data_IF_675833371561
#
_entry.id   IF_675833371561
#
_cell.length_a   1.000
_cell.length_b   1.000
_cell.length_c   1.000
_cell.angle_alpha   90.00
_cell.angle_beta   90.00
_cell.angle_gamma   90.00
#
_symmetry.space_group_name_H-M   'P 1'
#
loop_
_entity.id
_entity.type
_entity.pdbx_description
1 polymer ?
#
# COMPACT_ATOMS: atom_id res chain seq x y z
N UNK A 1 28.34 29.33 1.22
CA UNK A 1 29.38 28.34 1.29
C UNK A 1 29.07 26.85 1.14
N UNK A 2 28.01 26.37 2.16
CA UNK A 2 27.73 24.90 1.65
C UNK A 2 27.44 24.74 0.48
N UNK A 3 26.82 25.23 -0.10
CA UNK A 3 26.07 25.38 -1.77
C UNK A 3 27.70 24.92 -2.67
N UNK A 4 28.12 26.02 -2.12
CA UNK A 4 29.52 26.09 -3.31
C UNK A 4 30.51 24.95 -3.21
N UNK A 5 30.47 24.65 -1.76
CA UNK A 5 31.56 23.22 -1.50
C UNK A 5 30.74 22.21 -2.29
N UNK A 6 29.76 21.79 -1.90
CA UNK A 6 29.02 20.92 -2.51
C UNK A 6 28.91 20.82 -4.10
N UNK A 7 28.90 21.68 -4.83
CA UNK A 7 29.11 21.80 -6.11
C UNK A 7 30.56 21.50 -6.83
N UNK A 8 31.48 22.02 -6.05
CA UNK A 8 32.85 21.61 -5.80
C UNK A 8 33.29 20.27 -5.84
N UNK A 9 33.04 20.12 -4.84
CA UNK A 9 33.14 18.32 -3.93
C UNK A 9 32.29 17.26 -5.14
N UNK A 10 31.23 17.56 -6.33
CA UNK A 10 30.35 16.78 -6.79
C UNK A 10 29.83 17.28 -7.73
N UNK A 11 31.06 17.88 -8.74
CA UNK A 11 30.54 18.54 -9.58
C UNK A 11 30.54 17.48 -10.54
N UNK A 12 29.69 17.61 -11.82
CA UNK A 12 28.91 16.22 -12.79
C UNK A 12 28.38 15.22 -12.02
N UNK A 13 28.10 15.53 -11.01
CA UNK A 13 27.46 13.76 -9.84
C UNK A 13 26.06 15.05 -9.05
N UNK A 14 25.53 15.48 -9.84
CA UNK A 14 24.29 16.36 -8.82
C UNK A 14 23.28 16.09 -9.50
N UNK A 15 22.27 15.46 -8.61
CA UNK A 15 21.09 15.01 -8.85
C UNK A 15 20.09 15.31 -9.79
N UNK A 16 19.80 16.95 -9.24
CA UNK A 16 19.13 17.74 -9.66
C UNK A 16 17.47 18.37 -8.70
N UNK A 17 18.21 17.56 -7.35
CA UNK A 17 17.64 17.84 -6.27
C UNK A 17 18.38 19.16 -5.40
N UNK A 18 17.39 20.09 -5.42
CA UNK A 18 18.36 21.34 -4.37
C UNK A 18 17.18 21.53 -3.08
N UNK A 19 17.81 21.09 -1.70
CA UNK A 19 16.88 21.69 -0.32
C UNK A 19 17.71 23.14 -0.14
N UNK A 20 16.64 24.02 0.45
CA UNK A 20 17.30 25.23 0.70
C UNK A 20 18.50 25.87 -0.11
N UNK A 21 18.56 25.26 -1.22
CA UNK A 21 19.66 26.33 -1.82
C UNK A 21 20.91 24.94 -1.96
N UNK A 22 21.14 24.10 -1.47
CA UNK A 22 22.02 23.26 -1.70
C UNK A 22 21.93 22.23 -2.48
N UNK A 23 22.92 21.82 -3.81
CA UNK A 23 22.00 20.55 -4.27
C UNK A 23 22.48 19.62 -3.94
N UNK A 24 21.59 18.18 -3.85
CA UNK A 24 22.12 17.08 -3.17
C UNK A 24 22.78 16.06 -4.50
N UNK A 25 23.74 15.71 -4.32
CA UNK A 25 24.19 14.78 -5.16
C UNK A 25 23.84 13.37 -5.29
N UNK A 26 23.55 12.82 -6.47
CA UNK A 26 22.88 12.06 -6.92
C UNK A 26 23.31 10.41 -6.05
N UNK A 27 24.34 10.25 -5.70
CA UNK A 27 24.74 9.32 -5.01
C UNK A 27 24.18 9.21 -3.13
N UNK A 28 23.40 10.12 -3.04
CA UNK A 28 22.88 10.43 -1.33
C UNK A 28 21.21 10.14 -1.99
N UNK A 29 21.00 10.57 -2.71
CA UNK A 29 19.26 10.10 -2.94
C UNK A 29 18.94 8.92 -3.18
N UNK A 30 19.46 8.17 -2.93
CA UNK A 30 18.90 6.39 -2.56
C UNK A 30 19.11 6.19 -1.10
N UNK A 31 20.01 7.23 -0.51
CA UNK A 31 20.34 6.72 1.30
C UNK A 31 19.28 7.35 2.29
N UNK A 32 17.81 7.65 1.32
CA UNK A 32 16.41 8.32 2.19
C UNK A 32 17.11 9.83 2.93
N UNK A 33 16.12 10.85 2.71
CA UNK A 33 16.16 12.05 3.78
C UNK A 33 14.91 12.16 4.65
N UNK A 34 15.77 12.52 5.95
CA UNK A 34 14.32 13.18 6.93
C UNK A 34 14.35 14.71 6.73
N UNK A 35 12.63 15.14 7.10
CA UNK A 35 12.90 16.86 7.01
C UNK A 35 12.42 16.59 7.99
N UNK A 36 12.71 17.36 8.94
CA UNK A 36 11.94 18.13 10.24
C UNK A 36 12.00 19.15 10.47
N UNK A 37 10.96 19.68 11.60
CA UNK A 37 10.84 20.48 11.90
C UNK A 37 9.28 21.67 12.53
N UNK A 38 9.08 22.45 13.01
CA UNK A 38 7.66 23.07 13.72
C UNK A 38 6.32 23.16 12.48
N UNK A 39 5.59 23.34 12.34
CA UNK A 39 4.44 23.47 11.90
C UNK A 39 4.60 25.02 11.30
N UNK A 40 5.18 25.32 10.03
CA UNK A 40 5.23 26.29 9.51
C UNK A 40 6.32 26.86 9.20
N UNK A 41 7.60 25.68 9.21
CA UNK A 41 9.19 25.76 8.80
C UNK A 41 9.43 25.67 7.74
N UNK A 42 8.38 25.75 6.62
CA UNK A 42 9.11 25.19 5.49
C UNK A 42 8.73 23.79 4.79
N UNK A 43 8.52 22.49 5.82
CA UNK A 43 8.95 21.26 5.52
C UNK A 43 8.45 21.04 4.06
N UNK A 44 6.72 21.79 3.69
CA UNK A 44 6.47 21.09 2.68
C UNK A 44 7.17 21.77 1.62
N UNK A 45 7.66 23.18 1.54
CA UNK A 45 8.22 23.60 0.28
C UNK A 45 8.99 22.45 0.25
N UNK A 46 10.13 22.38 1.05
CA UNK A 46 10.77 21.97 0.70
C UNK A 46 10.80 20.25 0.21
N UNK A 47 9.87 19.35 0.16
CA UNK A 47 8.83 18.63 -0.42
C UNK A 47 8.58 18.60 -1.03
N UNK A 48 7.98 20.17 -1.82
CA UNK A 48 7.47 20.37 -3.27
C UNK A 48 8.72 20.49 -4.13
N UNK A 49 10.02 21.26 -3.37
CA UNK A 49 11.22 21.72 -4.57
C UNK A 49 11.88 19.87 -5.04
N UNK A 50 11.34 18.60 -3.83
CA UNK A 50 12.10 17.45 -4.46
C UNK A 50 11.49 16.78 -4.88
N UNK A 51 9.72 17.11 -5.02
CA UNK A 51 8.80 16.63 -6.28
C UNK A 51 9.41 17.29 -7.72
N UNK A 52 9.32 18.57 -7.33
CA UNK A 52 10.00 19.30 -9.03
C UNK A 52 10.99 18.91 -9.34
N UNK A 53 12.04 18.53 -8.92
CA UNK A 53 13.21 17.53 -9.86
C UNK A 53 12.79 16.10 -9.88
N UNK A 54 12.03 15.23 -9.14
CA UNK A 54 11.34 14.01 -9.29
C UNK A 54 10.58 13.98 -10.73
N UNK A 55 9.51 14.94 -10.81
CA UNK A 55 8.87 15.12 -11.83
C UNK A 55 9.41 15.88 -13.18
N UNK A 56 10.44 16.87 -12.91
CA UNK A 56 11.38 17.47 -14.31
C UNK A 56 12.23 15.89 -14.67
N UNK A 57 12.26 15.09 -14.07
CA UNK A 57 13.34 13.60 -14.05
C UNK A 57 12.60 12.62 -14.85
N UNK A 58 11.15 12.78 -14.52
CA UNK A 58 10.14 11.54 -15.04
C UNK A 58 10.06 10.18 -14.31
N UNK A 59 11.19 10.72 -13.12
CA UNK A 59 11.46 9.73 -11.92
C UNK A 59 9.79 9.34 -11.14
N UNK A 60 10.08 7.64 -11.00
CA UNK A 60 8.60 6.86 -10.40
C UNK A 60 9.02 7.84 -8.76
N UNK A 61 7.47 8.29 -8.18
CA UNK A 61 7.09 8.51 -7.19
C UNK A 61 5.86 8.31 -6.47
N UNK A 62 6.07 7.45 -5.20
CA UNK A 62 5.18 6.97 -4.42
C UNK A 62 4.63 8.09 -3.13
N UNK A 63 3.54 9.28 -3.06
CA UNK A 63 3.47 10.33 -2.58
C UNK A 63 2.55 10.20 -1.67
N UNK A 64 2.33 10.27 -0.50
CA UNK A 64 1.30 10.83 0.50
C UNK A 64 1.06 12.04 0.78
N UNK A 65 -0.26 12.46 0.64
CA UNK A 65 -0.62 13.44 0.00
C UNK A 65 -1.72 14.03 0.94
N UNK A 66 -1.60 14.20 2.79
CA UNK A 66 -2.49 14.94 2.97
C UNK A 66 -3.25 15.67 2.65
N UNK A 67 -4.53 16.34 2.25
CA UNK A 67 -5.26 17.28 1.67
C UNK A 67 -5.19 17.16 0.51
N UNK A 68 -4.51 16.80 -0.14
CA UNK A 68 -4.52 16.74 -1.68
C UNK A 68 -3.54 17.58 -2.41
N UNK A 69 -3.15 18.27 -1.65
CA UNK A 69 -2.33 19.75 -2.27
C UNK A 69 -1.36 19.11 -2.76
N UNK A 70 -0.37 18.65 -3.00
CA UNK A 70 0.77 18.18 -4.15
C UNK A 70 -0.40 17.60 -5.27
N UNK A 71 -0.87 16.53 -4.84
CA UNK A 71 -1.87 16.17 -6.36
C UNK A 71 -2.15 17.20 -7.00
N UNK A 72 -3.05 18.02 -6.35
CA UNK A 72 -3.68 19.00 -7.41
C UNK A 72 -2.51 20.51 -7.84
N UNK A 73 -1.43 19.95 -7.73
CA UNK A 73 -0.16 20.73 -8.28
C UNK A 73 0.97 19.89 -9.14
N UNK A 74 0.92 18.84 -9.17
CA UNK A 74 1.84 18.00 -9.78
C UNK A 74 1.27 16.34 -10.21
N UNK A 75 -0.14 16.62 -10.62
CA UNK A 75 -0.98 15.76 -11.18
C UNK A 75 -0.14 15.31 -12.40
N UNK A 76 -0.11 14.53 -13.61
CA UNK A 76 -0.03 14.46 -14.94
C UNK A 76 -0.89 13.33 -15.16
N UNK A 77 -1.35 13.12 -16.77
CA UNK A 77 -1.96 12.21 -17.04
C UNK A 77 -0.98 10.95 -16.94
N UNK A 78 -1.35 9.52 -16.70
CA UNK A 78 -0.32 8.63 -16.53
C UNK A 78 0.02 8.34 -14.85
N UNK A 79 -0.38 9.22 -13.83
CA UNK A 79 -0.26 8.62 -12.42
C UNK A 79 -1.27 8.07 -12.34
N UNK A 80 -1.41 7.67 -11.22
CA UNK A 80 -2.28 6.53 -10.54
C UNK A 80 -2.81 7.26 -8.79
N UNK A 81 -4.22 7.64 -8.62
CA UNK A 81 -4.63 7.97 -7.56
C UNK A 81 -5.02 6.61 -6.54
N UNK A 82 -4.64 6.59 -5.55
CA UNK A 82 -5.12 5.49 -4.78
C UNK A 82 -5.81 6.23 -3.53
N UNK A 83 -7.34 6.49 -3.39
CA UNK A 83 -7.96 6.94 -2.62
C UNK A 83 -9.14 5.97 -3.40
N UNK A 84 -9.81 5.28 -2.37
CA UNK A 84 -11.45 4.92 -3.03
C UNK A 84 -12.22 5.74 -2.56
N UNK A 85 -12.14 7.30 -1.92
CA UNK A 85 -13.00 8.61 -2.04
C UNK A 85 -12.92 8.94 -2.69
N UNK A 86 -11.87 9.31 -3.66
CA UNK A 86 -11.79 9.86 -5.10
C UNK A 86 -12.09 9.11 -6.38
N UNK A 87 -13.16 9.52 -7.32
CA UNK A 87 -13.25 9.04 -8.46
C UNK A 87 -12.55 9.12 -9.34
N UNK A 88 -11.24 9.74 -9.62
CA UNK A 88 -10.17 8.70 -10.07
C UNK A 88 -9.36 7.85 -9.81
N UNK A 89 -9.89 7.25 -8.28
CA UNK A 89 -8.74 5.84 -7.85
C UNK A 89 -8.68 5.31 -8.89
N UNK A 90 -8.01 4.29 -8.71
CA UNK A 90 -7.54 3.36 -9.53
C UNK A 90 -8.37 2.47 -9.18
N UNK A 91 -8.77 1.14 -10.09
CA UNK A 91 -10.08 0.15 -9.30
C UNK A 91 -8.75 -0.95 -8.68
N UNK A 92 -8.15 -1.20 -7.41
CA UNK A 92 -7.55 -1.50 -6.78
C UNK A 92 -8.38 -3.25 -6.29
N UNK A 93 -7.44 -3.94 -6.16
CA UNK A 93 -7.80 -4.95 -5.57
C UNK A 93 -6.37 -5.93 -5.11
N UNK A 94 -6.97 -6.35 -3.45
CA UNK A 94 -5.85 -7.56 -3.18
C UNK A 94 -5.85 -8.57 -3.99
N UNK A 95 -6.39 -8.78 -4.77
CA UNK A 95 -6.57 -10.12 -5.74
C UNK A 95 -5.44 -9.85 -7.16
N UNK A 96 -5.66 -8.63 -6.80
CA UNK A 96 -4.55 -8.08 -8.43
C UNK A 96 -3.51 -8.47 -7.80
N UNK A 97 -3.02 -8.44 -6.42
CA UNK A 97 -1.48 -8.69 -6.08
C UNK A 97 -1.02 -9.72 -6.15
N UNK A 98 -2.02 -10.82 -6.10
CA UNK A 98 -1.49 -12.49 -6.08
C UNK A 98 -1.09 -12.84 -7.52
N UNK A 99 0.11 -13.13 -7.37
CA UNK A 99 0.93 -13.69 -8.73
C UNK A 99 0.77 -15.76 -8.38
N UNK A 100 1.05 -15.98 -7.26
CA UNK A 100 0.66 -17.37 -6.80
C UNK A 100 -0.12 -17.59 -5.26
N UNK A 101 -0.62 -18.72 -5.05
CA UNK A 101 -1.37 -18.87 -3.85
C UNK A 101 -0.72 -18.06 -2.61
N UNK A 102 0.82 -18.53 -2.43
CA UNK A 102 1.14 -17.81 -1.32
C UNK A 102 1.37 -16.23 -1.08
N UNK A 103 0.94 -15.41 -2.05
CA UNK A 103 0.69 -13.96 -1.67
C UNK A 103 -0.82 -13.63 -1.06
N UNK A 104 -1.19 -14.67 -0.79
CA UNK A 104 -2.46 -14.93 0.11
C UNK A 104 -2.18 -14.36 1.32
N UNK A 105 -1.15 -15.26 2.27
CA UNK A 105 -0.60 -14.86 3.39
C UNK A 105 -0.13 -13.49 3.70
N UNK A 106 0.82 -12.86 2.69
CA UNK A 106 1.38 -11.46 2.89
C UNK A 106 0.64 -10.85 2.75
N UNK A 107 -0.62 -10.69 1.92
CA UNK A 107 -1.59 -9.79 1.83
C UNK A 107 -2.35 -9.92 2.94
N UNK A 108 -2.34 -10.78 3.49
CA UNK A 108 -3.51 -10.70 4.82
C UNK A 108 -3.00 -10.30 5.94
N UNK A 109 -1.83 -10.68 5.96
CA UNK A 109 -0.56 -9.97 7.22
C UNK A 109 -0.52 -8.54 6.82
N UNK A 110 -0.34 -8.06 5.63
CA UNK A 110 -0.45 -6.28 5.61
C UNK A 110 -1.43 -5.87 6.04
N UNK A 111 -2.95 -6.47 5.08
CA UNK A 111 -4.55 -5.69 5.72
C UNK A 111 -4.40 -5.92 7.00
N UNK A 112 -3.95 -6.76 7.82
CA UNK A 112 -4.45 -7.04 9.38
C UNK A 112 -2.90 -7.38 9.86
N UNK A 113 -2.32 -5.99 10.84
CA UNK A 113 -1.43 -6.38 11.11
C UNK A 113 -1.20 -7.02 12.23
N UNK A 114 0.38 -7.49 12.44
CA UNK A 114 0.69 -8.22 14.04
C UNK A 114 -0.03 -7.47 15.12
N UNK A 115 -0.15 -7.83 16.24
CA UNK A 115 -0.48 -7.41 17.32
C UNK A 115 0.50 -7.86 18.37
N UNK A 116 0.43 -7.14 19.27
CA UNK A 116 2.05 -7.52 20.42
C UNK A 116 0.76 -8.26 22.20
N UNK A 117 1.35 -8.81 22.48
CA UNK A 117 1.01 -9.38 24.21
C UNK A 117 -0.49 -10.32 23.81
N UNK A 118 -1.60 -10.03 24.55
CA UNK A 118 -2.70 -11.05 24.38
C UNK A 118 -3.53 -11.08 23.26
N UNK A 119 -3.54 -10.08 22.24
CA UNK A 119 -3.77 -10.14 20.98
C UNK A 119 -3.42 -10.60 19.79
N UNK A 120 -2.05 -10.93 20.60
CA UNK A 120 -1.16 -11.40 19.09
C UNK A 120 -1.98 -12.55 18.52
N UNK A 121 -2.72 -13.33 19.50
CA UNK A 121 -3.16 -14.81 18.71
C UNK A 121 -4.18 -14.90 17.79
N UNK A 122 -5.07 -13.58 18.20
CA UNK A 122 -6.46 -13.45 17.33
C UNK A 122 -6.19 -12.43 16.12
N UNK A 123 -5.03 -11.73 15.99
CA UNK A 123 -4.65 -11.46 15.11
C UNK A 123 -4.07 -12.36 13.83
N UNK A 124 -3.23 -13.43 14.43
CA UNK A 124 -2.87 -14.86 13.66
C UNK A 124 -4.01 -15.11 12.67
N UNK A 125 -5.31 -15.56 14.04
CA UNK A 125 -6.30 -15.82 13.21
C UNK A 125 -7.08 -15.34 12.40
N UNK A 126 -7.07 -13.97 12.91
CA UNK A 126 -8.03 -13.07 11.52
C UNK A 126 -7.04 -13.07 10.53
N UNK A 127 -5.86 -13.24 10.49
CA UNK A 127 -4.77 -13.02 9.15
C UNK A 127 -5.38 -14.71 8.31
N UNK A 128 -4.84 -15.42 9.03
CA UNK A 128 -5.13 -16.80 8.68
C UNK A 128 -6.85 -16.66 8.04
N UNK A 129 -7.72 -16.18 8.69
CA UNK A 129 -9.18 -16.35 8.04
C UNK A 129 -9.52 -15.68 7.00
N UNK A 130 -8.60 -14.56 6.92
CA UNK A 130 -8.49 -13.21 5.40
C UNK A 130 -7.86 -14.33 4.52
N UNK A 131 -6.54 -14.88 4.73
CA UNK A 131 -5.53 -15.82 3.48
C UNK A 131 -6.80 -17.05 3.08
N UNK A 132 -7.47 -17.48 3.42
CA UNK A 132 -8.58 -18.61 2.81
C UNK A 132 -9.22 -17.66 2.22
N UNK A 133 -10.14 -16.71 2.66
CA UNK A 133 -10.87 -15.85 1.59
C UNK A 133 -10.25 -15.35 0.16
N UNK A 134 -9.00 -15.00 0.29
CA UNK A 134 -8.49 -14.08 -0.47
C UNK A 134 -8.14 -15.61 -1.51
N UNK A 135 -7.71 -16.56 -1.16
CA UNK A 135 -6.91 -17.91 -1.73
C UNK A 135 -8.72 -18.22 -2.56
N UNK A 136 -9.64 -18.92 -1.62
CA UNK A 136 -10.78 -18.75 -2.47
C UNK A 136 -11.27 -17.95 -3.34
N UNK A 137 -11.36 -16.42 -2.91
CA UNK A 137 -12.03 -15.32 -3.81
C UNK A 137 -10.85 -15.36 -5.35
N UNK A 138 -9.80 -15.77 -5.29
CA UNK A 138 -8.31 -15.84 -6.30
C UNK A 138 -8.69 -17.12 -7.11
N UNK A 139 -9.28 -18.35 -6.31
CA UNK A 139 -9.30 -19.34 -7.13
C UNK A 139 -10.30 -19.20 -8.38
N UNK A 140 -11.62 -19.17 -7.56
CA UNK A 140 -13.08 -18.35 -7.96
C UNK A 140 -13.21 -17.32 -8.97
N UNK A 141 -11.82 -16.67 -9.55
CA UNK A 141 -11.89 -15.35 -10.46
C UNK A 141 -13.16 -14.08 -9.82
N UNK A 142 -12.87 -14.29 -8.30
CA UNK A 142 -14.19 -12.99 -7.62
C UNK A 142 -13.54 -11.46 -7.75
N UNK A 143 -14.51 -11.22 -7.03
CA UNK A 143 -14.16 -9.26 -6.90
C UNK A 143 -14.51 -9.09 -5.42
N UNK A 144 -14.03 -7.81 -5.32
CA UNK A 144 -13.96 -7.16 -3.98
C UNK A 144 -15.00 -7.39 -3.19
N UNK A 145 -16.07 -7.46 -3.93
CA UNK A 145 -17.57 -7.72 -3.55
C UNK A 145 -17.57 -9.18 -2.24
N UNK A 146 -16.84 -10.53 -3.40
CA UNK A 146 -16.72 -11.52 -2.50
C UNK A 146 -15.98 -11.52 -1.29
N UNK A 147 -15.24 -10.69 -1.36
CA UNK A 147 -14.05 -10.71 -0.16
C UNK A 147 -14.67 -9.83 0.70
N UNK A 148 -15.77 -8.66 0.39
CA UNK A 148 -16.31 -7.78 1.73
C UNK A 148 -17.17 -8.76 2.69
N UNK A 149 -18.42 -9.51 1.79
CA UNK A 149 -19.27 -10.75 1.83
C UNK A 149 -18.65 -12.06 2.79
N UNK A 150 -17.80 -12.40 1.84
CA UNK A 150 -16.96 -13.91 2.55
C UNK A 150 -16.69 -12.72 3.83
N UNK A 151 -16.33 -11.92 4.44
CA UNK A 151 -15.15 -11.97 5.45
C UNK A 151 -16.44 -11.34 6.60
N UNK A 152 -17.24 -10.04 6.20
CA UNK A 152 -18.08 -9.43 7.07
C UNK A 152 -19.77 -9.94 7.08
N UNK A 153 -20.53 -10.83 6.75
CA UNK A 153 -21.47 -11.20 5.64
C UNK A 153 -22.32 -12.83 5.71
N UNK A 154 -21.12 -13.25 5.10
CA UNK A 154 -21.00 -15.41 5.23
C UNK A 154 -21.89 -15.83 6.28
N UNK A 155 -22.64 -16.40 5.71
CA UNK A 155 -23.07 -17.36 7.04
C UNK A 155 -22.17 -18.35 7.11
N UNK A 156 -21.86 -18.88 8.68
CA UNK A 156 -21.00 -20.39 8.49
C UNK A 156 -21.17 -21.55 7.56
N UNK A 157 -22.22 -21.89 7.09
CA UNK A 157 -22.34 -22.38 6.13
C UNK A 157 -21.73 -22.54 4.84
N UNK A 158 -22.40 -21.27 4.20
CA UNK A 158 -21.69 -20.53 2.84
C UNK A 158 -19.69 -20.46 3.45
N UNK A 159 -19.42 -20.36 4.72
CA UNK A 159 -18.04 -20.29 4.87
C UNK A 159 -17.19 -21.01 4.92
N UNK A 160 -18.18 -22.74 5.41
CA UNK A 160 -17.77 -24.21 5.09
C UNK A 160 -17.44 -24.70 3.89
N UNK A 161 -18.50 -23.99 3.24
CA UNK A 161 -18.47 -24.71 1.91
C UNK A 161 -17.32 -24.29 1.08
N UNK A 162 -17.35 -22.42 1.31
CA UNK A 162 -16.46 -21.92 0.36
C UNK A 162 -14.87 -22.05 0.44
N UNK A 163 -14.44 -22.19 1.73
CA UNK A 163 -13.12 -22.45 2.55
C UNK A 163 -12.72 -23.87 2.56
N UNK A 164 -13.60 -24.53 2.36
CA UNK A 164 -12.99 -26.33 2.48
C UNK A 164 -11.92 -26.11 1.57
N UNK A 165 -10.82 -26.71 2.07
CA UNK A 165 -9.31 -27.32 1.74
C UNK A 165 -8.33 -25.33 2.03
N UNK A 166 -9.02 -24.58 2.46
CA UNK A 166 -7.59 -23.83 2.62
C UNK A 166 -7.24 -23.59 3.90
N UNK A 167 -6.91 -22.65 4.65
CA UNK A 167 -6.29 -22.42 5.81
C UNK A 167 -7.39 -22.27 7.26
N UNK A 168 -7.87 -21.64 6.40
CA UNK A 168 -9.50 -20.85 7.09
C UNK A 168 -10.05 -22.02 8.05
N UNK A 169 -10.10 -23.24 6.87
CA UNK A 169 -11.42 -24.11 7.42
C UNK A 169 -11.01 -24.67 8.71
N UNK A 170 -9.82 -24.67 9.70
CA UNK A 170 -9.45 -25.21 10.81
C UNK A 170 -10.02 -23.84 11.64
N UNK A 171 -10.45 -23.00 11.38
CA UNK A 171 -11.55 -21.59 12.14
C UNK A 171 -12.39 -21.73 12.20
N UNK A 172 -13.10 -22.70 11.41
CA UNK A 172 -14.54 -22.88 11.53
C UNK A 172 -15.69 -23.69 12.10
N UNK A 173 -16.25 -23.21 13.38
CA UNK A 173 -17.05 -24.49 14.21
C UNK A 173 -17.92 -25.03 13.39
N UNK A 174 -18.23 -26.36 14.40
CA UNK A 174 -19.42 -26.81 13.59
C UNK A 174 -21.03 -26.30 13.93
N UNK A 175 -20.69 -25.34 14.67
CA UNK A 175 -21.75 -24.73 15.02
C UNK A 175 -21.70 -23.37 15.63
N UNK A 176 -22.63 -22.83 14.87
CA UNK A 176 -22.62 -21.35 14.43
C UNK A 176 -22.64 -20.32 15.99
N UNK A 177 -22.78 -21.03 17.03
CA UNK A 177 -22.60 -20.26 18.33
C UNK A 177 -21.46 -20.03 18.74
N UNK A 178 -19.87 -20.59 18.53
CA UNK A 178 -18.56 -20.29 18.75
C UNK A 178 -18.48 -19.10 19.62
N UNK A 179 -17.76 -19.11 20.50
CA UNK A 179 -17.84 -17.52 20.53
C UNK A 179 -16.02 -17.31 19.76
N UNK A 180 -15.62 -18.22 19.33
CA UNK A 180 -13.79 -18.27 19.04
C UNK A 180 -14.23 -17.84 17.58
N UNK A 181 -14.96 -18.33 16.62
CA UNK A 181 -15.34 -17.81 15.51
C UNK A 181 -16.14 -16.17 15.18
N UNK A 182 -16.77 -15.94 16.63
CA UNK A 182 -17.01 -14.46 16.07
C UNK A 182 -15.95 -13.70 16.78
N UNK A 183 -14.75 -14.07 17.49
CA UNK A 183 -14.12 -12.90 18.12
C UNK A 183 -12.08 -13.08 17.30
N UNK A 184 -12.73 -13.69 15.67
CA UNK A 184 -11.55 -13.89 15.01
C UNK A 184 -12.10 -13.51 13.85
N UNK A 185 -13.67 -13.35 13.30
CA UNK A 185 -14.72 -12.14 12.49
C UNK A 185 -14.24 -10.52 12.97
N UNK A 186 -14.71 -10.46 14.50
CA UNK A 186 -14.28 -9.67 15.43
C UNK A 186 -13.51 -8.99 15.03
N UNK A 187 -12.05 -9.35 15.36
CA UNK A 187 -10.64 -8.89 15.06
C UNK A 187 -10.23 -8.78 13.43
N UNK A 188 -10.96 -9.39 12.76
CA UNK A 188 -10.22 -9.29 11.04
C UNK A 188 -11.12 -8.03 10.51
N UNK A 189 -12.59 -7.91 11.58
CA UNK A 189 -13.65 -7.02 10.57
C UNK A 189 -13.33 -5.13 10.47
N UNK A 190 -12.70 -4.65 11.32
CA UNK A 190 -12.24 -3.26 11.31
C UNK A 190 -11.03 -2.93 10.26
N UNK A 191 -10.76 -4.07 10.07
CA UNK A 191 -9.08 -3.86 9.08
C UNK A 191 -9.95 -4.60 7.51
N UNK A 192 -10.96 -5.11 7.41
CA UNK A 192 -11.33 -5.47 5.84
C UNK A 192 -12.36 -4.74 5.74
N UNK A 193 -13.33 -3.79 6.81
CA UNK A 193 -14.16 -2.77 6.84
C UNK A 193 -13.63 -1.56 5.11
N UNK A 194 -12.65 -0.81 5.17
CA UNK A 194 -12.05 -0.43 4.64
C UNK A 194 -12.01 -0.96 2.66
N UNK A 195 -12.05 -2.08 3.10
CA UNK A 195 -12.30 -2.70 1.15
C UNK A 195 -13.64 -2.32 0.81
N UNK A 196 -14.44 -2.04 1.51
CA UNK A 196 -16.12 -2.08 1.09
C UNK A 196 -16.16 -1.10 0.47
N UNK A 197 -15.30 0.26 0.81
CA UNK A 197 -14.99 1.52 -0.04
C UNK A 197 -14.10 1.33 -1.55
N UNK A 198 -13.49 0.41 -1.85
CA UNK A 198 -13.11 0.01 -3.23
C UNK A 198 -14.37 -0.32 -4.52
N UNK A 199 -13.94 -0.22 -5.77
CA UNK A 199 -14.23 -0.86 -6.48
C UNK A 199 -15.27 -1.99 -6.36
N UNK A 200 -16.51 -2.36 -6.04
CA UNK A 200 -16.77 -4.01 -5.62
C UNK A 200 -16.59 -4.65 -6.74
N UNK A 201 -16.63 -4.38 -8.68
CA UNK A 201 -15.85 -5.42 -9.08
C UNK A 201 -14.95 -5.59 -9.69
N UNK A 202 -13.43 -4.96 -8.91
CA UNK A 202 -12.71 -5.37 -8.86
C UNK A 202 -11.87 -6.44 -8.42
N UNK A 203 -11.37 -7.37 -9.52
CA UNK A 203 -10.88 -8.63 -9.06
C UNK A 203 -8.97 -8.71 -9.56
N UNK A 204 -8.90 -10.15 -9.80
CA UNK A 204 -7.39 -10.51 -10.03
C UNK A 204 -6.93 -9.76 -11.24
N UNK A 205 -7.69 -9.16 -12.19
CA UNK A 205 -7.44 -8.33 -13.37
C UNK A 205 -7.39 -6.56 -13.01
N UNK A 206 -7.44 -6.06 -11.82
CA UNK A 206 -7.77 -4.56 -11.65
C UNK A 206 -6.19 -4.26 -11.23
N UNK A 207 -5.80 -2.80 -10.78
CA UNK A 207 -4.51 -2.51 -10.82
C UNK A 207 -3.87 -3.04 -9.61
N UNK A 208 -2.76 -3.32 -9.96
CA UNK A 208 -1.92 -3.62 -9.45
C UNK A 208 -0.66 -2.97 -8.35
N UNK A 209 -0.62 -2.60 -6.97
CA UNK A 209 0.92 -1.35 -6.84
C UNK A 209 1.80 -1.97 -6.81
N UNK A 210 1.89 -3.24 -6.67
CA UNK A 210 3.20 -4.17 -6.46
C UNK A 210 3.46 -3.97 -8.02
N UNK A 211 3.03 -4.32 -8.87
CA UNK A 211 3.76 -4.36 -10.37
C UNK A 211 3.74 -3.12 -10.86
N UNK A 212 3.07 -2.37 -10.68
CA UNK A 212 3.30 -0.61 -10.93
C UNK A 212 4.76 -0.13 -9.46
N UNK A 213 5.00 -0.57 -9.10
CA UNK A 213 6.03 -0.47 -8.04
C UNK A 213 7.59 -1.11 -8.93
N UNK A 214 7.16 -2.19 -9.43
CA UNK A 214 8.02 -2.54 -9.94
C UNK A 214 8.60 -2.00 -11.56
N UNK A 215 7.56 -2.31 -12.43
CA UNK A 215 7.70 -1.54 -13.57
C UNK A 215 7.03 -0.65 -14.23
N UNK A 216 6.25 0.08 -13.57
CA UNK A 216 5.20 1.23 -13.61
C UNK A 216 5.63 2.46 -13.80
N UNK A 217 5.48 3.69 -14.20
CA UNK A 217 5.87 5.46 -14.50
C UNK A 217 4.84 6.07 -13.80
N UNK A 218 5.44 7.55 -13.75
CA UNK A 218 4.64 8.02 -13.40
C UNK A 218 4.39 8.41 -11.95
N UNK A 219 3.16 8.94 -10.89
CA UNK A 219 3.28 9.18 -9.79
C UNK A 219 2.21 8.64 -9.20
N UNK A 220 2.40 7.64 -7.84
CA UNK A 220 0.81 7.27 -7.29
C UNK A 220 1.26 8.12 -6.01
N UNK A 221 -0.76 8.23 -5.88
CA UNK A 221 -1.00 9.53 -4.74
C UNK A 221 -2.23 8.86 -3.80
N UNK A 222 -1.78 8.90 -2.49
CA UNK A 222 -2.63 8.97 -1.21
C UNK A 222 -3.24 10.39 -0.82
N UNK A 223 -4.55 10.73 -1.65
CA UNK A 223 -4.81 12.28 -1.65
C UNK A 223 -5.85 11.87 -0.24
N UNK A 224 -5.56 11.66 0.82
CA UNK A 224 -6.43 11.49 2.06
C UNK A 224 -6.58 12.82 2.52
N UNK A 225 -7.94 12.98 2.86
CA UNK A 225 -8.31 13.93 3.95
C UNK A 225 -7.71 13.45 5.99
N UNK A 226 -7.54 14.34 6.73
CA UNK A 226 -6.97 14.21 8.03
C UNK A 226 -8.37 13.18 8.66
N UNK A 227 -9.15 13.60 8.40
CA UNK A 227 -10.67 12.82 8.98
C UNK A 227 -10.92 10.96 8.50
N UNK A 228 -10.11 11.15 7.42
CA UNK A 228 -10.54 10.02 6.67
C UNK A 228 -9.05 8.48 6.75
N UNK A 229 -8.11 9.14 7.17
CA UNK A 229 -6.56 8.54 7.79
C UNK A 229 -7.01 7.47 8.55
N UNK A 230 -7.20 7.45 9.52
CA UNK A 230 -7.98 6.48 10.61
C UNK A 230 -8.52 5.33 9.98
N UNK A 231 -9.41 5.69 9.15
CA UNK A 231 -10.49 4.41 8.62
C UNK A 231 -9.64 3.93 7.05
N UNK A 232 -8.50 4.62 6.93
CA UNK A 232 -7.73 4.40 5.68
C UNK A 232 -6.18 3.64 5.68
N UNK A 233 -6.35 3.72 6.93
CA UNK A 233 -4.71 3.33 7.35
C UNK A 233 -3.91 2.35 7.07
N UNK A 234 -5.07 1.00 7.42
CA UNK A 234 -4.83 -0.40 6.97
C UNK A 234 -4.74 -0.59 5.11
N UNK A 235 -5.42 0.02 4.82
CA UNK A 235 -5.05 -0.06 3.27
C UNK A 235 -4.21 0.66 2.73
N UNK A 236 -3.69 1.72 3.37
CA UNK A 236 -2.34 2.31 2.89
C UNK A 236 -1.25 1.68 3.41
N UNK A 237 -1.13 0.99 4.89
CA UNK A 237 -0.47 0.51 4.99
C UNK A 237 -0.32 -0.49 4.37
N UNK A 238 -1.04 -1.45 3.84
CA UNK A 238 -0.77 -2.63 2.65
C UNK A 238 -0.65 -2.52 1.45
N UNK A 239 -0.80 -1.04 0.75
CA UNK A 239 0.03 -0.72 -0.08
C UNK A 239 0.88 -0.38 -0.23
N UNK A 240 1.19 0.41 1.09
CA UNK A 240 2.62 0.97 1.23
C UNK A 240 3.73 -0.62 1.40
N UNK A 241 3.54 -1.60 2.01
CA UNK A 241 3.96 -2.68 2.36
C UNK A 241 4.25 -3.48 0.58
N UNK A 242 3.19 -3.50 -0.22
CA UNK A 242 3.35 -4.14 -1.70
C UNK A 242 4.11 -3.19 -2.63
N UNK A 243 4.29 -1.63 -2.87
CA UNK A 243 5.22 -1.03 -2.96
C UNK A 243 6.40 -1.64 -2.51
N UNK A 244 6.94 -1.75 -1.18
CA UNK A 244 8.23 -2.04 -0.40
C UNK A 244 8.58 -3.57 -1.51
N UNK A 245 7.63 -4.35 -1.80
CA UNK A 245 7.99 -5.70 -2.37
C UNK A 245 8.27 -5.40 -4.01
N UNK A 246 7.45 -4.64 -4.54
CA UNK A 246 7.38 -4.54 -5.53
C UNK A 246 9.10 -3.70 -6.43
N UNK A 247 9.33 -3.07 -5.57
CA UNK A 247 10.94 -2.22 -5.57
C UNK A 247 11.75 -3.66 -5.05
N UNK A 248 11.84 -4.24 -3.90
CA UNK A 248 12.53 -5.53 -4.26
C UNK A 248 12.22 -6.15 -5.22
N UNK A 249 11.52 -6.94 -6.03
CA UNK A 249 11.67 -7.31 -7.09
C UNK A 249 12.08 -6.81 -7.97
N UNK A 250 12.65 -5.78 -8.05
CA UNK A 250 12.92 -5.27 -9.52
C UNK A 250 14.47 -5.56 -10.13
N UNK A 251 14.80 -5.88 -11.25
CA UNK A 251 16.02 -6.73 -11.52
C UNK A 251 17.16 -5.47 -11.08
N UNK A 252 17.94 -6.20 -10.40
CA UNK A 252 19.24 -4.92 -10.30
C UNK A 252 19.43 -4.18 -11.48
N UNK A 253 19.75 -2.84 -11.31
CA UNK A 253 19.70 -2.24 -12.06
C UNK A 253 21.59 -1.83 -12.43
N UNK A 254 22.17 -2.09 -13.37
CA UNK A 254 23.58 -2.39 -13.71
C UNK A 254 24.22 -0.67 -13.40
N UNK A 255 23.19 0.12 -13.63
CA UNK A 255 24.36 1.45 -13.53
C UNK A 255 24.20 2.11 -11.53
N UNK A 256 23.11 1.36 -10.53
CA UNK A 256 23.34 1.37 -9.18
C UNK A 256 24.24 0.72 -8.53
N UNK A 257 25.57 0.31 -9.24
CA UNK A 257 26.57 -0.36 -8.61
C UNK A 257 28.09 0.29 -9.20
N UNK A 258 27.66 1.41 -9.88
CA UNK A 258 28.87 2.90 -10.57
C UNK A 258 28.89 4.35 -9.29
N UNK A 259 28.09 4.18 -8.42
CA UNK A 259 28.74 5.11 -7.36
C UNK A 259 29.81 4.81 -6.49
#
# INVERSE_FOLDING_TARGET
>A
MVAQMCEKRYRGKLGGIVIGGVPMPRELEPRHLLVTGAPGTGKSVTIAEILDAIRERGDRAAVGDPKGEYLARFWRAGDVVLNPLDARSAQWSPLAEMRAPEDAALLARSLVPDAEGQDASWHRFAQQFLQGILLHCHSASLDNAAIVHLSLHAKLDELRERLAGTPAAGLLPEKADSPMFHSVRGTASPYIQPLSWLSPHAGAKAFSVRAWARDGAGAAWWNYQDAQISAMRTLIGAQLDLIALGVLEQPADPDCRRG
#
